data_IF_769697076896
#
_entry.id   IF_769697076896
#
_cell.length_a   1.000
_cell.length_b   1.000
_cell.length_c   1.000
_cell.angle_alpha   90.00
_cell.angle_beta   90.00
_cell.angle_gamma   90.00
#
_symmetry.space_group_name_H-M   'P 1'
#
loop_
_entity.id
_entity.type
_entity.pdbx_description
1 polymer ?
#
# COMPACT_ATOMS: atom_id res chain seq x y z
N UNK A 1 -27.98 -3.56 -11.53
CA UNK A 1 -26.32 -3.32 -11.31
C UNK A 1 -25.54 -3.93 -11.52
N UNK A 2 -24.24 -3.78 -12.16
CA UNK A 2 -23.16 -5.19 -12.27
C UNK A 2 -22.54 -5.25 -11.40
N UNK A 3 -22.29 -6.17 -10.43
CA UNK A 3 -21.38 -6.68 -9.51
C UNK A 3 -19.90 -6.77 -10.02
N UNK A 4 -19.23 -6.07 -9.24
CA UNK A 4 -17.66 -5.81 -10.04
C UNK A 4 -16.69 -5.90 -8.49
N UNK A 5 -15.76 -6.57 -8.46
CA UNK A 5 -14.73 -6.80 -7.22
C UNK A 5 -13.07 -6.86 -8.42
N UNK A 6 -12.47 -5.67 -8.05
CA UNK A 6 -11.36 -5.59 -8.22
C UNK A 6 -10.12 -5.93 -7.33
N UNK A 7 -9.73 -7.25 -6.93
CA UNK A 7 -8.68 -7.47 -6.52
C UNK A 7 -7.11 -7.13 -7.11
N UNK A 8 -5.98 -6.70 -6.42
CA UNK A 8 -4.87 -6.56 -6.79
C UNK A 8 -3.85 -7.11 -5.55
N UNK A 9 -2.82 -8.07 -6.37
CA UNK A 9 -1.78 -7.93 -5.36
C UNK A 9 -0.62 -6.89 -5.83
N UNK A 10 -0.31 -6.13 -4.95
CA UNK A 10 0.96 -4.60 -5.29
C UNK A 10 1.80 -4.73 -4.22
N UNK A 11 3.04 -4.86 -5.20
CA UNK A 11 4.09 -5.31 -4.66
C UNK A 11 5.13 -3.59 -5.04
N UNK A 12 5.87 -3.05 -4.18
CA UNK A 12 7.18 -2.24 -4.33
C UNK A 12 8.64 -2.38 -3.48
N UNK A 13 9.47 -1.85 -3.86
CA UNK A 13 10.33 -1.66 -3.30
C UNK A 13 10.98 -0.49 -2.65
N UNK A 14 11.85 -0.33 -1.82
CA UNK A 14 12.62 0.69 -1.09
C UNK A 14 13.25 0.98 -2.83
N UNK A 15 14.09 2.28 -2.11
CA UNK A 15 14.80 2.66 -3.55
C UNK A 15 16.37 2.09 -3.36
N UNK A 16 16.61 1.42 -4.51
CA UNK A 16 17.53 0.55 -5.13
C UNK A 16 17.97 -0.62 -4.41
N UNK A 17 16.09 -1.37 -3.78
CA UNK A 17 16.40 -2.21 -2.41
C UNK A 17 16.83 -1.96 -1.34
N UNK A 18 17.46 -1.24 -0.99
CA UNK A 18 18.30 -0.97 0.23
C UNK A 18 17.03 -1.07 1.84
N UNK A 19 17.95 -1.90 2.60
CA UNK A 19 16.97 -2.82 3.86
C UNK A 19 17.30 -1.84 4.70
N UNK A 20 15.71 -0.45 4.40
CA UNK A 20 15.55 0.71 5.34
C UNK A 20 14.26 0.48 6.11
N UNK A 21 13.32 -0.45 6.16
CA UNK A 21 12.24 -0.80 6.11
C UNK A 21 12.75 -2.10 7.90
N UNK A 22 12.58 -0.95 8.83
CA UNK A 22 13.28 -1.51 10.54
C UNK A 22 11.77 -1.99 11.11
N UNK A 23 11.90 -2.72 11.77
CA UNK A 23 10.61 -3.23 12.76
C UNK A 23 10.12 -1.60 12.91
N UNK A 24 10.91 -0.32 13.08
CA UNK A 24 9.56 0.96 14.07
C UNK A 24 9.29 1.25 12.49
N UNK A 25 10.20 1.19 11.38
CA UNK A 25 9.80 1.68 10.61
C UNK A 25 8.55 1.06 9.50
N UNK A 26 8.21 -0.38 9.83
CA UNK A 26 7.59 -1.27 9.30
C UNK A 26 6.12 -0.91 9.66
N UNK A 27 6.44 -0.45 11.18
CA UNK A 27 5.13 -1.04 11.87
C UNK A 27 4.47 1.11 11.40
N UNK A 28 5.28 2.05 11.32
CA UNK A 28 4.64 3.34 10.52
C UNK A 28 4.09 2.77 9.50
N UNK A 29 5.22 2.09 8.83
CA UNK A 29 4.65 2.23 6.57
C UNK A 29 3.19 1.59 7.23
N UNK A 30 2.96 0.25 7.68
CA UNK A 30 2.03 -0.72 7.20
C UNK A 30 0.64 0.14 7.91
N UNK A 31 0.67 0.75 9.35
CA UNK A 31 0.02 1.97 9.59
C UNK A 31 -0.46 2.95 8.45
N UNK A 32 -0.04 3.52 7.91
CA UNK A 32 0.23 4.55 6.84
C UNK A 32 -0.68 4.52 6.13
N UNK A 33 -0.57 2.78 5.28
CA UNK A 33 -0.94 2.67 4.02
C UNK A 33 -2.03 2.03 4.09
N UNK A 34 -2.32 1.02 5.68
CA UNK A 34 -3.67 0.73 6.01
C UNK A 34 -5.04 2.10 6.36
N UNK A 35 -4.38 3.25 6.38
CA UNK A 35 -5.32 4.33 6.95
C UNK A 35 -5.56 4.91 5.73
N UNK A 36 -4.68 5.42 4.73
CA UNK A 36 -5.05 5.78 3.36
C UNK A 36 -5.15 5.14 2.59
N UNK A 37 -5.79 3.65 2.47
CA UNK A 37 -5.88 3.08 1.69
C UNK A 37 -7.65 3.05 2.21
N UNK A 38 -8.05 2.96 3.70
CA UNK A 38 -9.01 2.82 4.32
C UNK A 38 -10.27 4.22 3.92
N UNK A 39 -9.63 5.62 3.80
CA UNK A 39 -9.23 6.88 3.14
C UNK A 39 -10.52 6.55 1.66
N UNK A 40 -9.71 5.89 0.96
CA UNK A 40 -10.24 5.93 -0.40
C UNK A 40 -11.12 4.96 -0.60
N UNK A 41 -11.63 3.92 0.14
CA UNK A 41 -12.29 3.27 0.24
C UNK A 41 -12.17 1.87 -0.53
N UNK A 42 -10.56 1.59 -0.25
CA UNK A 42 -9.70 0.31 -0.51
C UNK A 42 -9.77 -0.53 0.11
N UNK A 43 -10.42 -1.02 1.02
CA UNK A 43 -10.31 -1.85 2.39
C UNK A 43 -8.83 -2.97 1.95
N UNK A 44 -7.85 -3.10 1.80
CA UNK A 44 -6.54 -3.62 2.51
C UNK A 44 -7.02 -5.94 2.82
N UNK A 45 -6.95 -6.77 2.29
CA UNK A 45 -7.24 -7.79 2.80
C UNK A 45 -5.65 -8.40 3.37
N UNK A 46 -4.59 -8.18 3.40
CA UNK A 46 -3.33 -8.65 3.68
C UNK A 46 -2.38 -7.23 2.98
N UNK A 47 -1.24 -7.48 3.93
CA UNK A 47 -0.12 -6.63 4.03
C UNK A 47 1.21 -7.02 5.16
N UNK A 48 2.30 -7.10 4.42
CA UNK A 48 3.29 -7.61 5.31
C UNK A 48 4.46 -7.03 4.31
N UNK A 49 5.62 -6.60 4.87
CA UNK A 49 6.94 -5.47 4.68
C UNK A 49 7.65 -7.09 5.25
N UNK A 50 9.02 -6.64 3.86
CA UNK A 50 10.18 -7.61 4.92
C UNK A 50 11.53 -6.25 4.40
N UNK A 51 12.94 -6.13 4.60
CA UNK A 51 13.55 -5.45 4.92
C UNK A 51 13.90 -4.39 3.58
N UNK A 52 13.07 -4.93 2.55
CA UNK A 52 13.19 -3.77 0.93
C UNK A 52 12.54 -3.71 0.27
N UNK A 53 11.11 -4.75 0.71
CA UNK A 53 9.84 -4.35 -0.30
C UNK A 53 8.45 -4.38 1.06
N UNK A 54 7.82 -4.14 0.01
CA UNK A 54 5.94 -4.05 0.99
C UNK A 54 5.19 -4.86 -0.25
N UNK A 55 4.54 -5.89 0.34
CA UNK A 55 3.10 -6.60 -0.38
C UNK A 55 2.07 -6.27 -0.04
N UNK A 56 0.82 -6.01 -0.97
CA UNK A 56 -0.28 -5.09 -0.77
C UNK A 56 -1.28 -6.49 -1.38
N UNK A 57 -2.31 -7.04 -0.17
CA UNK A 57 -3.38 -7.52 -1.23
C UNK A 57 -4.63 -6.08 -0.96
N UNK A 58 -5.02 -5.98 -1.82
CA UNK A 58 -6.03 -4.43 -1.75
C UNK A 58 -7.56 -5.33 -2.43
N UNK A 59 -8.59 -5.02 -1.68
CA UNK A 59 -9.59 -4.89 -2.63
C UNK A 59 -10.46 -3.27 -3.20
N UNK A 60 -9.98 -2.91 -4.21
CA UNK A 60 -9.96 -1.67 -5.09
C UNK A 60 -11.18 -1.39 -5.75
N UNK A 61 -11.83 -0.32 -5.74
CA UNK A 61 -13.01 0.11 -6.49
C UNK A 61 -12.77 0.28 -7.62
N UNK A 62 -13.72 0.15 -8.74
CA UNK A 62 -13.58 0.13 -10.53
C UNK A 62 -13.27 1.88 -10.56
N UNK A 63 -13.75 2.72 -9.42
CA UNK A 63 -13.88 3.70 -9.91
C UNK A 63 -12.20 4.76 -10.01
N UNK A 64 -10.98 4.01 -9.32
CA UNK A 64 -9.59 4.21 -8.90
C UNK A 64 -8.92 3.39 -9.55
N UNK A 65 -8.37 4.22 -10.90
CA UNK A 65 -7.19 3.20 -11.22
C UNK A 65 -5.91 2.65 -10.25
N UNK A 66 -5.71 1.45 -10.10
CA UNK A 66 -4.59 0.70 -9.46
C UNK A 66 -3.35 1.74 -9.36
N UNK A 67 -3.34 2.26 -10.45
CA UNK A 67 -1.67 3.28 -10.44
C UNK A 67 -1.94 4.46 -9.53
N UNK A 68 -3.56 5.15 -9.54
CA UNK A 68 -3.57 6.60 -8.86
C UNK A 68 -4.10 5.80 -6.95
N UNK A 69 -4.18 4.55 -6.89
CA UNK A 69 -3.91 3.75 -5.42
C UNK A 69 -2.72 3.95 -5.19
N UNK A 70 -1.93 3.46 -5.92
CA UNK A 70 -0.28 3.30 -5.75
C UNK A 70 0.49 4.60 -5.41
N UNK A 71 -0.17 5.06 -6.45
CA UNK A 71 0.64 6.64 -6.13
C UNK A 71 0.52 7.44 -4.94
N UNK A 72 -0.96 7.57 -4.10
CA UNK A 72 -1.34 7.95 -2.98
C UNK A 72 -0.76 7.20 -1.98
N UNK A 73 -0.57 6.10 -1.92
CA UNK A 73 -0.47 5.71 -0.54
C UNK A 73 1.43 5.26 -0.24
N UNK A 74 1.93 4.96 -1.63
CA UNK A 74 3.07 4.66 -1.54
C UNK A 74 3.95 6.16 -1.27
N UNK A 75 3.08 7.86 -1.93
CA UNK A 75 3.79 8.56 -1.89
C UNK A 75 3.19 9.17 -1.11
N UNK A 76 2.23 9.22 0.16
CA UNK A 76 1.81 9.14 1.52
C UNK A 76 3.27 8.59 2.34
N UNK A 77 3.39 7.37 2.29
CA UNK A 77 4.13 6.59 3.08
C UNK A 77 5.87 7.32 3.27
N UNK A 78 6.04 7.19 1.87
CA UNK A 78 7.35 7.65 1.92
C UNK A 78 7.54 9.33 2.37
N UNK A 79 6.53 10.05 2.68
CA UNK A 79 6.50 11.11 3.49
C UNK A 79 6.82 10.93 4.83
N UNK A 80 6.13 9.82 5.68
CA UNK A 80 5.99 9.70 6.84
C UNK A 80 7.01 8.84 7.09
N UNK A 81 7.61 8.04 6.52
CA UNK A 81 9.03 7.48 7.16
C UNK A 81 9.80 8.00 6.32
N UNK A 82 10.42 9.40 5.79
CA UNK A 82 11.80 9.48 5.85
C UNK A 82 11.86 10.87 6.45
#
# INVERSE_FOLDING_TARGET
MPFVRCFYHVIWATKYRAPLITPDVERALLQTVREKSQMLGCPILAIEAVEDHIHVAVANVPRIAVAEWVRQVKGLSSRQTN
#
